data_IF_783915118980
#
_entry.id   IF_783915118980
#
_cell.length_a   1.000
_cell.length_b   1.000
_cell.length_c   1.000
_cell.angle_alpha   90.00
_cell.angle_beta   90.00
_cell.angle_gamma   90.00
#
_symmetry.space_group_name_H-M   'P 1'
#
loop_
_entity.id
_entity.type
_entity.pdbx_description
1 polymer ?
#
# COMPACT_ATOMS: atom_id res chain seq x y z
N UNK A 1 16.59 15.27 7.84
CA UNK A 1 15.02 15.02 7.62
C UNK A 1 14.71 14.24 9.11
N UNK A 2 13.62 14.64 9.71
CA UNK A 2 13.19 13.64 10.52
C UNK A 2 13.20 12.09 10.64
N UNK A 3 12.95 11.36 11.67
CA UNK A 3 13.34 9.99 11.95
C UNK A 3 12.77 9.34 13.05
N UNK A 4 12.23 10.24 13.56
CA UNK A 4 10.84 9.34 14.89
C UNK A 4 10.14 8.87 15.07
N UNK A 5 9.76 8.76 13.43
CA UNK A 5 8.76 7.62 12.73
C UNK A 5 9.48 6.72 12.17
N UNK A 6 10.63 6.02 12.96
CA UNK A 6 11.47 4.80 12.21
C UNK A 6 11.62 4.06 13.47
N UNK A 7 11.07 2.76 13.24
CA UNK A 7 11.78 2.07 14.57
C UNK A 7 13.16 1.18 14.30
N UNK A 8 14.28 1.47 14.99
CA UNK A 8 14.99 0.25 14.82
C UNK A 8 14.67 -1.27 14.01
N UNK A 9 15.49 -1.51 12.98
CA UNK A 9 15.51 -2.53 12.15
C UNK A 9 15.87 -3.77 12.98
N UNK A 10 16.96 -3.84 14.09
CA UNK A 10 16.70 -5.32 14.86
C UNK A 10 14.98 -5.63 16.01
N UNK A 11 14.89 -4.70 16.00
CA UNK A 11 13.27 -4.52 16.87
C UNK A 11 12.44 -4.66 15.73
N UNK A 12 12.48 -4.33 14.51
CA UNK A 12 11.62 -4.88 13.52
C UNK A 12 11.59 -5.80 13.78
N UNK A 13 12.82 -6.99 13.30
CA UNK A 13 13.01 -8.07 13.22
C UNK A 13 12.54 -9.05 14.28
N UNK A 14 12.82 -8.86 15.68
CA UNK A 14 12.67 -9.31 17.04
C UNK A 14 11.07 -9.96 16.78
N UNK A 15 10.21 -8.10 16.00
CA UNK A 15 9.15 -8.57 16.36
C UNK A 15 8.07 -9.22 15.40
N UNK A 16 8.59 -9.30 14.33
CA UNK A 16 8.48 -10.20 13.05
C UNK A 16 8.73 -11.45 13.53
N UNK A 17 9.49 -12.08 13.93
CA UNK A 17 9.64 -12.87 14.88
C UNK A 17 8.89 -13.60 16.13
N UNK A 18 8.41 -12.65 16.54
CA UNK A 18 7.86 -12.76 17.83
C UNK A 18 6.39 -13.09 17.22
N UNK A 19 6.29 -12.56 16.30
CA UNK A 19 4.32 -12.59 15.69
C UNK A 19 4.55 -13.45 14.54
N UNK A 20 5.25 -14.72 14.75
CA UNK A 20 5.70 -15.25 13.30
C UNK A 20 4.41 -15.93 12.40
N UNK A 21 3.36 -16.67 13.94
CA UNK A 21 2.30 -17.34 13.75
C UNK A 21 1.19 -16.76 14.13
N UNK A 22 1.34 -15.30 14.07
CA UNK A 22 0.01 -14.58 14.67
C UNK A 22 -0.50 -14.07 12.97
N UNK A 23 -1.83 -13.49 12.93
CA UNK A 23 -2.23 -12.27 12.13
C UNK A 23 -1.41 -11.24 12.76
N UNK A 24 -1.08 -10.41 11.63
CA UNK A 24 -0.55 -9.46 11.80
C UNK A 24 -0.30 -8.43 10.38
N UNK A 25 0.08 -7.27 10.95
CA UNK A 25 0.34 -5.71 9.91
C UNK A 25 1.75 -5.28 10.15
N UNK A 26 2.47 -5.60 9.29
CA UNK A 26 3.81 -4.85 9.34
C UNK A 26 3.86 -3.48 8.41
N UNK A 27 4.22 -1.87 9.10
CA UNK A 27 4.49 -1.05 7.54
C UNK A 27 5.76 -1.54 7.71
N UNK A 28 6.51 -1.38 6.32
CA UNK A 28 7.59 -1.88 6.04
C UNK A 28 8.45 -0.20 5.38
N UNK A 29 7.62 0.41 4.95
CA UNK A 29 7.40 1.89 4.49
C UNK A 29 7.17 1.96 2.86
N UNK A 30 6.17 3.59 3.17
CA UNK A 30 5.87 3.54 1.79
C UNK A 30 4.75 2.88 1.96
N UNK A 31 4.17 2.28 0.59
CA UNK A 31 2.98 1.30 0.33
C UNK A 31 3.48 0.05 0.70
N UNK A 32 4.73 -0.22 0.81
CA UNK A 32 4.97 -1.50 1.41
C UNK A 32 4.57 -2.05 2.60
N UNK A 33 4.02 -2.75 3.09
CA UNK A 33 3.37 -3.83 3.77
C UNK A 33 3.46 -4.95 3.91
N UNK A 34 3.65 -5.71 5.02
CA UNK A 34 3.40 -7.13 4.93
C UNK A 34 2.30 -7.52 6.02
N UNK A 35 1.81 -8.57 5.32
CA UNK A 35 0.38 -8.90 6.13
C UNK A 35 0.42 -10.23 6.36
N UNK A 36 0.22 -11.11 7.54
CA UNK A 36 -0.01 -12.17 7.48
C UNK A 36 -1.55 -12.49 7.68
N UNK A 37 -1.83 -13.43 7.07
CA UNK A 37 -3.49 -13.76 7.63
C UNK A 37 -3.48 -15.52 7.21
N UNK A 38 -3.52 -16.53 8.60
CA UNK A 38 -3.56 -17.38 8.39
C UNK A 38 -2.00 -17.79 7.97
N UNK A 39 -1.93 -18.87 7.02
CA UNK A 39 -0.59 -19.10 6.41
C UNK A 39 -0.87 -18.74 5.46
N UNK A 40 -0.73 -17.59 5.13
CA UNK A 40 -0.66 -16.86 3.92
C UNK A 40 -0.10 -15.52 4.81
N UNK A 41 1.12 -15.36 4.11
CA UNK A 41 1.77 -13.82 4.21
C UNK A 41 2.09 -12.84 2.76
N UNK A 42 1.68 -12.18 3.05
CA UNK A 42 1.12 -10.98 1.92
C UNK A 42 2.21 -9.96 2.05
N UNK A 43 3.12 -9.26 0.59
CA UNK A 43 3.61 -7.98 0.48
C UNK A 43 3.06 -6.82 -0.51
N UNK A 44 3.39 -6.10 0.33
CA UNK A 44 2.10 -4.98 -0.99
C UNK A 44 2.90 -4.12 -1.32
N UNK A 45 3.19 -3.75 -2.79
CA UNK A 45 4.05 -2.49 -3.60
C UNK A 45 5.43 -2.23 -2.92
N UNK A 46 6.42 -3.83 -2.86
CA UNK A 46 7.26 -3.48 -2.17
C UNK A 46 8.42 -2.39 -2.63
N UNK A 47 8.50 -1.66 -1.99
CA UNK A 47 9.79 -0.80 -2.33
C UNK A 47 10.73 -0.31 -1.28
N UNK A 48 12.30 -1.06 -2.56
CA UNK A 48 13.36 -0.92 -1.37
C UNK A 48 14.64 -0.74 -2.01
N UNK A 49 14.56 -0.19 -3.16
CA UNK A 49 15.44 1.17 -3.98
C UNK A 49 15.42 2.30 -2.85
N UNK A 50 16.94 3.17 -3.17
CA UNK A 50 16.90 3.92 -2.65
C UNK A 50 16.25 5.60 -3.85
N UNK A 51 16.13 5.25 -4.99
CA UNK A 51 15.21 6.05 -5.82
C UNK A 51 14.20 5.57 -5.81
N UNK A 52 13.18 6.29 -7.01
CA UNK A 52 11.70 5.87 -7.54
C UNK A 52 12.06 6.83 -8.51
N UNK A 53 12.88 6.20 -9.28
CA UNK A 53 12.81 6.33 -10.59
C UNK A 53 13.39 5.42 -11.60
N UNK A 54 13.47 5.97 -12.58
CA UNK A 54 14.74 4.69 -13.49
C UNK A 54 16.15 5.00 -13.15
N UNK A 55 16.74 4.15 -13.20
CA UNK A 55 18.12 3.83 -12.86
C UNK A 55 18.71 4.34 -11.45
N UNK A 56 19.03 5.25 -11.59
CA UNK A 56 19.41 6.12 -10.66
C UNK A 56 18.77 7.64 -10.32
N UNK A 57 17.84 7.78 -11.05
CA UNK A 57 17.52 8.89 -11.40
C UNK A 57 15.71 9.09 -10.19
N UNK A 58 15.53 10.08 -10.07
CA UNK A 58 13.97 10.29 -9.32
C UNK A 58 14.31 10.24 -7.90
N UNK A 59 12.97 10.54 -7.69
CA UNK A 59 13.35 11.15 -5.33
C UNK A 59 14.17 9.99 -4.79
N UNK A 60 14.44 10.49 -3.69
CA UNK A 60 15.20 10.11 -3.62
C UNK A 60 14.47 9.58 -1.99
N UNK A 61 14.37 8.21 -1.32
CA UNK A 61 13.99 8.06 -0.11
C UNK A 61 14.65 8.63 0.80
N UNK A 62 14.23 9.03 1.98
CA UNK A 62 15.40 10.12 2.79
C UNK A 62 15.19 9.13 3.87
N UNK A 63 14.51 8.02 4.43
CA UNK A 63 14.66 6.65 5.75
C UNK A 63 14.85 5.51 4.70
N UNK A 64 15.53 4.50 5.43
CA UNK A 64 15.50 2.92 4.80
C UNK A 64 14.55 2.36 5.15
N UNK A 65 14.08 1.33 3.96
CA UNK A 65 13.58 0.33 4.67
C UNK A 65 13.32 -0.23 6.08
N UNK A 66 12.29 -0.57 6.98
CA UNK A 66 12.22 -0.80 7.99
C UNK A 66 13.08 -2.38 8.40
N UNK A 67 12.90 -3.04 6.79
CA UNK A 67 14.02 -4.14 6.89
C UNK A 67 14.67 -3.86 5.78
N UNK A 68 15.60 -4.91 5.13
CA UNK A 68 16.62 -5.35 4.40
C UNK A 68 15.70 -6.39 3.23
N UNK A 69 16.06 -6.62 1.78
CA UNK A 69 14.88 -7.28 0.66
C UNK A 69 15.24 -8.15 0.91
N UNK A 70 16.54 -8.70 1.64
CA UNK A 70 16.78 -10.60 1.99
C UNK A 70 16.54 -11.09 3.38
N UNK A 71 16.09 -10.09 4.14
CA UNK A 71 15.32 -10.03 5.49
C UNK A 71 13.69 -10.44 5.29
N UNK A 72 13.59 -10.45 4.25
CA UNK A 72 11.37 -10.25 3.67
C UNK A 72 11.52 -11.62 4.18
N UNK A 73 10.65 -12.23 5.25
CA UNK A 73 9.97 -13.27 5.55
C UNK A 73 9.74 -14.02 4.27
N UNK A 74 9.44 -15.35 4.48
CA UNK A 74 8.44 -16.41 3.31
C UNK A 74 7.41 -15.61 2.94
N UNK A 75 7.17 -15.42 1.66
CA UNK A 75 5.86 -14.42 1.39
C UNK A 75 5.55 -15.85 -0.18
N UNK A 76 4.00 -15.75 0.16
CA UNK A 76 3.08 -16.49 -0.14
C UNK A 76 2.45 -15.77 -1.49
N UNK A 77 2.07 -13.92 -1.46
CA UNK A 77 1.56 -13.73 -2.33
C UNK A 77 2.05 -11.98 -2.24
N UNK A 78 2.20 -11.89 -3.87
CA UNK A 78 3.00 -10.57 -3.82
C UNK A 78 1.73 -9.56 -4.53
N UNK A 79 1.38 -8.58 -3.84
CA UNK A 79 0.75 -8.11 -4.35
C UNK A 79 1.24 -6.43 -5.55
N UNK A 80 0.74 -5.76 -6.37
CA UNK A 80 1.07 -4.80 -7.19
C UNK A 80 -0.40 -3.98 -7.62
N UNK A 81 -0.16 -2.50 -6.76
CA UNK A 81 -1.44 -1.47 -7.62
C UNK A 81 -1.18 -1.41 -8.61
N UNK A 82 0.06 -0.67 -9.36
CA UNK A 82 0.13 -0.08 -10.29
C UNK A 82 1.72 -0.10 -10.48
N UNK A 83 1.98 0.82 -11.81
CA UNK A 83 3.41 0.86 -12.32
C UNK A 83 4.26 1.79 -12.38
N UNK A 84 3.84 2.63 -10.90
CA UNK A 84 5.03 4.09 -11.28
C UNK A 84 5.86 3.41 -10.21
N UNK A 85 7.18 4.16 -10.62
CA UNK A 85 8.15 3.73 -9.83
C UNK A 85 8.52 3.42 -8.18
N UNK A 86 7.80 4.27 -7.64
CA UNK A 86 7.55 4.13 -5.98
C UNK A 86 6.51 3.01 -5.68
N UNK A 87 6.24 2.17 -6.47
CA UNK A 87 5.14 1.32 -6.77
C UNK A 87 5.86 -0.28 -6.91
N UNK A 88 6.17 -0.43 -8.45
CA UNK A 88 6.73 -1.25 -9.19
C UNK A 88 8.49 -0.90 -8.99
N UNK A 89 8.94 -1.01 -8.14
CA UNK A 89 10.40 -1.75 -8.27
C UNK A 89 10.88 -2.27 -8.77
N UNK A 90 11.23 -2.27 -10.29
CA UNK A 90 12.37 -3.09 -10.63
C UNK A 90 12.90 -3.73 -10.13
N UNK A 91 13.77 -2.87 -9.39
CA UNK A 91 15.29 -3.98 -8.76
C UNK A 91 14.82 -4.27 -7.69
N UNK A 92 13.61 -4.15 -6.77
CA UNK A 92 12.98 -5.33 -5.74
C UNK A 92 12.51 -6.69 -6.65
N UNK A 93 11.73 -6.29 -7.79
CA UNK A 93 11.15 -7.59 -8.43
C UNK A 93 12.24 -8.21 -8.85
N UNK A 94 13.15 -7.88 -9.94
CA UNK A 94 14.15 -8.94 -9.91
C UNK A 94 15.16 -8.95 -9.12
N UNK A 95 15.25 -8.55 -7.72
CA UNK A 95 16.38 -9.34 -6.62
C UNK A 95 15.44 -10.30 -5.90
N UNK A 96 13.94 -10.22 -5.85
CA UNK A 96 13.07 -10.54 -4.79
C UNK A 96 13.39 -12.18 -4.58
N UNK A 97 13.40 -12.38 -3.07
CA UNK A 97 14.07 -13.72 -2.31
C UNK A 97 13.03 -14.70 -3.01
N UNK A 98 11.84 -14.46 -2.72
CA UNK A 98 10.73 -16.00 -2.86
C UNK A 98 10.10 -15.75 -4.26
N UNK A 99 11.14 -16.22 -5.15
CA UNK A 99 10.42 -16.26 -6.64
C UNK A 99 9.27 -17.50 -6.58
N UNK A 100 8.90 -18.29 -5.82
CA UNK A 100 8.04 -19.35 -5.85
C UNK A 100 6.61 -18.29 -5.45
N UNK A 101 6.62 -17.22 -4.95
CA UNK A 101 5.16 -16.41 -4.69
C UNK A 101 4.32 -16.34 -5.42
N UNK A 102 3.08 -16.36 -5.35
CA UNK A 102 1.79 -15.65 -6.46
C UNK A 102 2.07 -14.10 -6.46
N UNK A 103 2.14 -13.79 -7.30
CA UNK A 103 2.02 -12.28 -8.03
C UNK A 103 0.58 -11.86 -8.59
N UNK A 104 -0.21 -11.07 -7.63
CA UNK A 104 -1.65 -10.85 -8.65
C UNK A 104 -0.93 -9.22 -8.85
N UNK A 105 -1.27 -8.89 -10.12
CA UNK A 105 -1.47 -7.43 -10.46
C UNK A 105 -2.63 -7.15 -11.47
N UNK A 106 -2.53 -5.92 -11.60
CA UNK A 106 -3.60 -5.54 -12.89
C UNK A 106 -2.59 -5.15 -14.14
N UNK A 107 -3.62 -5.78 -15.15
CA UNK A 107 -3.88 -5.98 -16.41
C UNK A 107 -2.09 -5.24 -17.22
N UNK A 108 -1.97 -5.89 -18.14
CA UNK A 108 -0.27 -5.77 -18.55
C UNK A 108 0.88 -5.46 -17.60
N UNK A 109 1.07 -5.84 -16.78
CA UNK A 109 2.10 -5.66 -15.86
C UNK A 109 2.57 -7.10 -15.53
N UNK A 110 2.48 -8.23 -15.97
CA UNK A 110 2.58 -9.48 -15.60
C UNK A 110 4.28 -9.50 -16.05
N UNK A 111 4.54 -8.76 -17.39
CA UNK A 111 5.70 -9.10 -18.16
C UNK A 111 7.05 -8.80 -16.98
N UNK A 112 6.79 -7.60 -16.00
CA UNK A 112 7.72 -7.43 -15.27
C UNK A 112 8.34 -8.02 -13.76
N UNK A 113 7.57 -9.05 -14.16
CA UNK A 113 7.16 -10.33 -13.04
C UNK A 113 8.13 -11.74 -13.92
N UNK A 114 7.28 -12.39 -14.59
CA UNK A 114 8.05 -13.28 -15.43
C UNK A 114 9.25 -13.16 -16.45
N UNK A 115 9.69 -11.98 -16.68
CA UNK A 115 10.76 -11.69 -17.14
C UNK A 115 11.79 -11.76 -15.75
N UNK A 116 11.64 -11.48 -14.60
CA UNK A 116 12.44 -11.94 -13.49
C UNK A 116 12.41 -12.95 -12.90
N UNK A 117 11.85 -14.19 -13.45
CA UNK A 117 11.74 -15.52 -12.93
C UNK A 117 10.78 -15.70 -11.98
N UNK A 118 9.24 -14.99 -11.43
CA UNK A 118 8.17 -15.84 -11.23
C UNK A 118 7.68 -16.45 -12.14
N UNK A 119 7.15 -17.75 -11.83
CA UNK A 119 6.44 -18.47 -12.53
C UNK A 119 4.72 -18.35 -12.23
N UNK A 120 4.28 -18.07 -11.22
CA UNK A 120 3.01 -18.00 -10.96
C UNK A 120 2.41 -16.23 -10.85
N UNK A 121 2.24 -15.81 -12.41
CA UNK A 121 1.67 -13.84 -12.15
C UNK A 121 0.08 -14.61 -12.45
N UNK A 122 -0.55 -13.84 -11.99
CA UNK A 122 -1.85 -13.83 -12.53
C UNK A 122 -1.75 -12.00 -13.04
N UNK A 123 -2.83 -11.43 -14.07
CA UNK A 123 -3.22 -10.14 -14.17
C UNK A 123 -5.20 -10.37 -13.83
N UNK A 124 -5.34 -9.21 -13.44
CA UNK A 124 -6.68 -9.31 -13.21
C UNK A 124 -7.43 -7.42 -13.76
N UNK A 125 -8.26 -7.97 -14.40
CA UNK A 125 -9.31 -6.44 -14.61
C UNK A 125 -9.99 -6.08 -13.11
N UNK A 126 -10.51 -4.92 -13.22
CA UNK A 126 -11.52 -4.22 -12.48
C UNK A 126 -12.66 -4.78 -12.19
N UNK A 127 -13.17 -5.62 -10.74
CA UNK A 127 -13.71 -6.75 -10.64
C UNK A 127 -13.95 -8.25 -10.67
N UNK A 128 -12.35 -8.58 -11.34
CA UNK A 128 -12.03 -9.81 -10.90
C UNK A 128 -11.62 -10.39 -9.81
N UNK A 129 -12.01 -11.14 -9.46
CA UNK A 129 -11.35 -11.97 -8.10
C UNK A 129 -10.83 -12.97 -8.21
N UNK A 130 -9.81 -13.43 -7.51
CA UNK A 130 -9.17 -14.72 -7.49
C UNK A 130 -9.21 -15.58 -5.79
N UNK A 131 -9.46 -16.82 -5.75
CA UNK A 131 -8.74 -17.50 -4.69
C UNK A 131 -7.27 -17.90 -4.86
N UNK A 132 -6.84 -17.32 -3.18
CA UNK A 132 -5.23 -17.96 -2.89
C UNK A 132 -5.43 -18.45 -0.91
N UNK A 133 -5.29 -19.78 -1.09
CA UNK A 133 -5.79 -20.30 0.07
C UNK A 133 -7.07 -20.08 0.78
N UNK A 134 -6.66 -19.67 1.80
CA UNK A 134 -8.22 -18.93 2.73
C UNK A 134 -8.57 -17.72 2.44
N UNK A 135 -8.10 -17.20 1.10
CA UNK A 135 -8.25 -15.47 0.71
C UNK A 135 -9.35 -15.56 -0.37
N UNK A 136 -10.17 -14.37 -0.18
CA UNK A 136 -10.47 -14.19 -1.72
C UNK A 136 -9.92 -12.56 -2.12
N UNK A 137 -9.20 -12.63 -3.00
CA UNK A 137 -8.52 -11.38 -3.34
C UNK A 137 -9.70 -10.79 -4.51
N UNK A 138 -9.81 -9.31 -4.39
CA UNK A 138 -10.50 -8.88 -5.76
C UNK A 138 -9.90 -7.43 -6.12
N UNK A 139 -9.70 -6.98 -7.37
CA UNK A 139 -8.87 -6.07 -7.84
C UNK A 139 -10.40 -4.85 -8.26
N UNK A 140 -10.17 -3.88 -7.19
CA UNK A 140 -11.15 -2.88 -7.30
C UNK A 140 -10.58 -1.53 -7.82
N UNK A 141 -11.25 -0.92 -8.51
CA UNK A 141 -11.47 0.52 -9.37
C UNK A 141 -10.44 1.38 -8.70
N UNK A 142 -9.85 2.51 -9.09
CA UNK A 142 -9.13 3.77 -7.90
C UNK A 142 -8.83 5.07 -9.08
N UNK A 143 -9.24 5.78 -8.62
CA UNK A 143 -9.27 6.98 -9.07
C UNK A 143 -7.59 7.73 -9.40
N UNK A 144 -6.73 6.94 -10.23
CA UNK A 144 -5.50 6.96 -10.23
C UNK A 144 -5.31 6.66 -11.90
N UNK A 145 -3.73 6.47 -12.20
CA UNK A 145 -3.22 6.39 -13.43
C UNK A 145 -1.84 5.66 -13.70
N UNK A 146 -1.56 5.11 -14.67
CA UNK A 146 -0.37 4.60 -14.59
C UNK A 146 0.67 5.33 -15.92
N UNK A 147 1.88 4.96 -15.38
CA UNK A 147 3.24 5.73 -16.40
C UNK A 147 4.32 5.12 -15.90
N UNK A 148 5.25 4.75 -17.23
CA UNK A 148 6.31 4.60 -16.72
C UNK A 148 7.49 4.68 -17.78
N UNK A 149 7.46 5.38 -18.58
CA UNK A 149 7.72 5.86 -20.08
C UNK A 149 7.15 6.60 -20.64
N UNK A 150 7.86 7.50 -21.49
CA UNK A 150 6.76 8.45 -22.44
C UNK A 150 5.62 8.78 -23.38
N UNK A 151 5.45 7.28 -23.67
CA UNK A 151 4.63 6.83 -24.50
C UNK A 151 3.78 5.53 -23.80
N UNK A 152 3.49 5.47 -22.68
CA UNK A 152 3.04 4.28 -22.03
C UNK A 152 1.70 4.87 -20.85
N UNK A 153 1.30 6.29 -20.72
CA UNK A 153 0.41 6.66 -20.45
C UNK A 153 -0.79 5.68 -20.22
N UNK A 154 -1.62 5.22 -19.17
CA UNK A 154 -2.51 4.59 -19.36
C UNK A 154 -2.68 3.12 -19.98
N UNK A 155 -1.59 2.39 -20.53
CA UNK A 155 -1.46 1.32 -21.39
C UNK A 155 -1.56 0.57 -20.12
N UNK A 156 -1.29 0.58 -19.00
CA UNK A 156 -1.59 -0.97 -18.15
C UNK A 156 -2.49 -0.52 -17.21
N UNK A 157 -3.01 -1.46 -16.28
CA UNK A 157 -4.24 -0.92 -15.62
C UNK A 157 -3.37 -0.79 -14.05
N UNK A 158 -4.15 -0.02 -12.80
CA UNK A 158 -4.37 0.04 -11.95
C UNK A 158 -5.59 -0.52 -10.85
N UNK A 159 -5.22 -0.42 -9.36
CA UNK A 159 -6.48 -0.85 -8.82
C UNK A 159 -5.98 -1.02 -7.22
N UNK A 160 -7.61 -1.10 -6.37
CA UNK A 160 -7.20 -1.58 -4.89
C UNK A 160 -7.36 -3.04 -4.96
N UNK A 161 -6.90 -3.52 -3.84
CA UNK A 161 -7.05 -5.28 -3.39
C UNK A 161 -8.02 -5.01 -2.00
N UNK A 162 -9.18 -5.82 -2.73
CA UNK A 162 -10.03 -5.97 -1.41
C UNK A 162 -9.27 -7.51 -1.07
N UNK A 163 -8.89 -7.75 -0.05
CA UNK A 163 -8.50 -8.66 0.64
C UNK A 163 -9.57 -9.54 1.82
N UNK A 164 -10.60 -10.50 1.51
CA UNK A 164 -11.92 -11.23 1.83
C UNK A 164 -10.44 -12.29 2.81
N UNK A 165 -10.60 -12.49 4.24
CA UNK A 165 -10.31 -13.71 4.87
C UNK A 165 -11.27 -13.71 6.19
N UNK A 166 -11.87 -15.36 6.10
CA UNK A 166 -12.88 -15.23 7.02
C UNK A 166 -14.29 -14.14 7.20
N UNK A 167 -14.44 -13.63 8.23
CA UNK A 167 -15.49 -12.71 8.40
C UNK A 167 -14.96 -11.71 8.12
N UNK A 168 -13.53 -11.04 7.63
CA UNK A 168 -12.71 -9.84 7.34
C UNK A 168 -12.71 -8.95 5.92
N UNK A 169 -13.14 -8.09 6.10
CA UNK A 169 -12.51 -7.40 5.02
C UNK A 169 -11.64 -6.30 5.00
N UNK A 170 -10.39 -6.46 4.28
CA UNK A 170 -9.22 -6.00 4.06
C UNK A 170 -9.05 -5.17 2.77
N UNK A 171 -9.15 -4.13 2.69
CA UNK A 171 -8.58 -3.16 1.48
C UNK A 171 -7.54 -2.46 1.59
N UNK A 172 -6.64 -2.58 0.96
CA UNK A 172 -5.26 -2.51 0.30
C UNK A 172 -5.58 -1.69 -0.90
N UNK A 173 -5.45 -0.06 -0.66
CA UNK A 173 -5.54 1.11 -1.97
C UNK A 173 -4.49 0.97 -2.82
N UNK A 174 -4.62 1.47 -3.68
CA UNK A 174 -3.60 2.39 -4.50
C UNK A 174 -3.83 3.39 -4.38
N UNK A 175 -2.96 3.83 -5.26
CA UNK A 175 -2.59 5.48 -4.72
C UNK A 175 -4.08 5.73 -5.38
N UNK A 176 -4.43 6.53 -4.91
CA UNK A 176 -5.80 7.28 -5.07
C UNK A 176 -6.31 8.87 -4.67
N UNK A 177 -6.65 9.37 -5.55
CA UNK A 177 -7.55 10.63 -5.51
C UNK A 177 -8.69 10.37 -5.11
N UNK A 178 -9.89 11.56 -4.66
CA UNK A 178 -11.40 11.28 -4.04
C UNK A 178 -11.76 11.30 -5.18
N UNK A 179 -13.14 10.38 -5.27
CA UNK A 179 -14.38 10.30 -6.49
C UNK A 179 -15.49 9.24 -6.16
N UNK A 180 -16.53 9.75 -6.26
CA UNK A 180 -17.81 8.64 -6.12
C UNK A 180 -17.51 7.17 -6.25
N UNK A 181 -16.62 6.88 -6.95
CA UNK A 181 -16.53 4.88 -6.96
C UNK A 181 -16.39 4.54 -5.58
N UNK A 182 -16.08 5.36 -4.89
CA UNK A 182 -15.58 4.88 -3.17
C UNK A 182 -17.17 4.93 -2.35
N UNK A 183 -18.25 5.63 -3.06
CA UNK A 183 -19.28 5.32 -2.41
C UNK A 183 -20.40 3.73 -3.41
N UNK A 184 -19.79 4.10 -4.41
CA UNK A 184 -20.26 2.50 -4.83
C UNK A 184 -19.30 1.20 -4.78
N UNK A 185 -18.19 1.79 -4.30
CA UNK A 185 -17.47 0.23 -3.66
C UNK A 185 -17.81 0.29 -2.14
N UNK A 186 -17.88 0.66 -1.55
CA UNK A 186 -18.31 0.62 -0.25
C UNK A 186 -19.99 0.49 0.24
N UNK A 187 -21.12 0.69 -1.05
CA UNK A 187 -22.25 0.01 -0.88
C UNK A 187 -22.30 -1.66 -1.39
N UNK A 188 -21.47 -1.82 -2.24
CA UNK A 188 -21.23 -2.80 -2.84
C UNK A 188 -20.14 -4.18 -2.05
N UNK A 189 -19.28 -3.80 -1.14
CA UNK A 189 -18.56 -4.24 -0.50
C UNK A 189 -18.24 -4.11 1.00
N UNK A 190 -19.18 -2.85 1.58
CA UNK A 190 -18.78 -2.36 2.84
C UNK A 190 -19.62 -3.11 3.54
N UNK A 191 -19.42 -3.49 4.35
CA UNK A 191 -18.44 -2.27 5.63
C UNK A 191 -17.22 -2.99 5.39
N UNK A 192 -15.80 -2.25 5.07
CA UNK A 192 -14.60 -2.78 5.17
C UNK A 192 -14.11 -2.69 6.68
N UNK A 193 -13.26 -3.85 7.69
CA UNK A 193 -12.71 -3.57 8.38
C UNK A 193 -12.04 -2.64 8.94
N UNK A 194 -10.48 -2.92 7.68
CA UNK A 194 -9.42 -2.20 7.95
C UNK A 194 -8.97 -1.66 6.45
N UNK A 195 -8.93 -0.20 6.13
CA UNK A 195 -8.26 0.17 4.91
C UNK A 195 -6.92 0.85 5.08
N UNK A 196 -6.26 0.64 4.07
CA UNK A 196 -5.07 1.44 3.75
C UNK A 196 -4.92 2.22 2.73
N UNK A 197 -4.85 3.41 3.16
CA UNK A 197 -4.74 4.31 2.27
C UNK A 197 -3.78 5.65 2.09
N UNK A 198 -3.31 6.04 1.10
CA UNK A 198 -2.61 7.29 1.07
C UNK A 198 -2.93 8.08 1.56
N UNK A 199 -2.02 8.78 2.62
CA UNK A 199 -2.35 10.25 2.92
C UNK A 199 -1.11 10.87 2.68
N UNK A 200 0.09 11.01 1.66
CA UNK A 200 0.85 12.14 1.01
C UNK A 200 1.18 12.04 -0.08
N UNK A 201 1.82 12.76 -0.70
CA UNK A 201 2.04 12.91 -2.24
C UNK A 201 1.11 13.79 -2.62
N UNK A 202 0.44 14.96 -2.35
CA UNK A 202 -0.75 15.87 -2.38
C UNK A 202 -0.55 17.16 -2.53
N UNK A 203 0.48 17.69 -2.35
CA UNK A 203 1.00 19.26 -2.51
C UNK A 203 1.78 19.14 -3.75
N UNK A 204 0.77 19.54 -4.97
CA UNK A 204 1.84 19.66 -6.37
C UNK A 204 1.83 21.51 -6.36
N UNK A 205 1.40 22.37 -5.93
CA UNK A 205 1.52 24.13 -6.20
C UNK A 205 3.16 24.66 -6.02
N UNK A 206 3.30 25.24 -7.10
CA UNK A 206 2.01 26.27 -8.55
C UNK A 206 1.74 25.32 -9.69
N UNK A 207 2.36 23.68 -9.68
CA UNK A 207 2.03 23.35 -10.70
C UNK A 207 0.07 23.30 -10.96
N UNK A 208 0.09 22.55 -9.84
CA UNK A 208 -1.78 21.83 -9.95
C UNK A 208 -2.30 22.66 -8.28
N UNK A 209 -3.32 23.36 -8.41
CA UNK A 209 -4.42 23.63 -7.23
C UNK A 209 -4.34 22.58 -6.09
N UNK A 210 -4.94 21.29 -6.76
CA UNK A 210 -5.04 20.52 -6.15
C UNK A 210 -4.58 18.94 -7.07
N UNK A 211 -4.17 17.86 -6.34
CA UNK A 211 -3.83 16.61 -6.92
C UNK A 211 -5.42 16.35 -7.10
N UNK A 212 -5.32 15.06 -8.56
CA UNK A 212 -7.00 14.69 -8.66
C UNK A 212 -6.64 12.91 -8.31
N UNK A 213 -5.66 12.55 -8.10
CA UNK A 213 -4.60 11.37 -8.26
C UNK A 213 -4.20 10.95 -7.00
N UNK A 214 -4.07 11.83 -6.02
CA UNK A 214 -3.14 11.92 -4.59
C UNK A 214 -4.63 12.26 -3.40
N UNK A 215 -4.90 11.74 -2.35
CA UNK A 215 -5.96 12.29 -1.58
C UNK A 215 -5.03 13.07 -0.49
N UNK A 216 -5.42 13.96 -0.14
CA UNK A 216 -4.82 14.93 1.23
C UNK A 216 -5.68 14.05 2.27
N UNK A 217 -4.83 14.12 3.39
CA UNK A 217 -5.42 13.19 4.40
C UNK A 217 -6.94 13.56 4.90
N UNK A 218 -7.73 14.89 5.03
CA UNK A 218 -9.22 14.56 5.00
C UNK A 218 -9.87 14.09 3.63
N UNK A 219 -9.55 13.89 2.69
CA UNK A 219 -9.75 13.06 1.40
C UNK A 219 -9.46 11.62 1.49
N UNK A 220 -8.37 10.90 2.46
CA UNK A 220 -8.04 10.08 2.79
C UNK A 220 -9.31 9.37 3.31
N UNK A 221 -9.93 10.12 4.36
CA UNK A 221 -10.88 9.62 5.75
C UNK A 221 -12.03 10.28 4.86
N UNK A 222 -12.29 10.99 4.24
CA UNK A 222 -13.66 10.77 3.55
C UNK A 222 -13.82 9.55 2.14
N UNK A 223 -12.70 8.74 1.52
CA UNK A 223 -13.03 7.93 1.11
C UNK A 223 -12.96 6.86 2.18
N UNK A 224 -11.95 6.70 2.96
CA UNK A 224 -12.67 5.64 4.36
C UNK A 224 -13.93 5.33 4.90
N UNK A 225 -14.61 6.90 4.76
CA UNK A 225 -15.78 6.81 5.22
C UNK A 225 -17.46 6.60 4.01
N UNK A 226 -16.58 6.72 3.03
CA UNK A 226 -17.60 6.13 1.63
C UNK A 226 -17.33 4.72 1.75
N UNK A 227 -16.38 4.12 1.79
CA UNK A 227 -16.20 2.76 1.89
C UNK A 227 -16.82 1.71 3.25
N UNK A 228 -17.21 2.42 3.90
CA UNK A 228 -18.00 2.24 5.38
C UNK A 228 -16.82 1.34 6.16
N UNK A 229 -15.64 1.91 6.08
CA UNK A 229 -14.76 1.61 6.91
C UNK A 229 -14.84 1.34 8.67
N UNK A 230 -14.69 0.65 9.09
CA UNK A 230 -14.22 0.24 10.75
C UNK A 230 -13.12 1.84 10.78
N UNK A 231 -12.03 0.57 10.42
CA UNK A 231 -10.62 1.46 11.10
C UNK A 231 -9.74 2.08 9.63
N UNK A 232 -8.86 2.79 9.79
CA UNK A 232 -7.97 3.43 8.48
C UNK A 232 -6.65 3.45 9.10
N UNK A 233 -5.82 3.13 8.07
CA UNK A 233 -4.60 3.48 8.28
C UNK A 233 -3.79 4.00 7.18
N UNK A 234 -3.69 5.37 7.56
CA UNK A 234 -2.59 6.22 6.56
C UNK A 234 -1.50 5.81 6.52
N UNK A 235 -0.95 5.70 4.80
CA UNK A 235 0.40 5.26 4.65
C UNK A 235 0.52 5.98 2.97
N UNK A 236 1.93 5.69 2.67
CA UNK A 236 2.15 6.58 1.63
C UNK A 236 2.93 7.83 1.76
N UNK A 237 3.38 8.17 3.28
CA UNK A 237 4.26 9.58 4.05
C UNK A 237 5.64 8.68 4.45
N UNK A 238 6.10 10.09 4.87
CA UNK A 238 7.26 9.63 5.83
C UNK A 238 8.16 8.98 5.48
N UNK A 239 8.40 8.34 3.98
CA UNK A 239 9.62 7.62 3.21
C UNK A 239 9.80 8.27 1.98
N UNK A 240 9.70 8.92 0.92
CA UNK A 240 9.93 9.68 0.02
C UNK A 240 9.06 11.11 0.01
N UNK A 241 10.08 12.00 -0.40
CA UNK A 241 9.79 13.50 -1.31
C UNK A 241 8.82 13.49 -2.80
N UNK A 242 8.00 13.24 -2.93
CA UNK A 242 7.15 13.14 -4.12
C UNK A 242 6.32 14.74 -4.49
N UNK A 243 6.07 15.43 -3.44
CA UNK A 243 5.33 16.39 -3.48
C UNK A 243 5.93 17.77 -2.81
N UNK A 244 5.37 18.49 -2.02
CA UNK A 244 5.78 19.86 -1.46
C UNK A 244 5.56 19.82 0.09
N UNK A 245 4.45 19.40 0.52
CA UNK A 245 3.85 19.19 1.77
C UNK A 245 4.80 18.61 2.82
N UNK A 246 4.69 20.03 3.93
CA UNK A 246 5.85 19.03 5.31
C UNK A 246 5.71 17.44 5.41
N UNK A 247 7.07 16.99 5.24
CA UNK A 247 7.09 15.39 4.99
C UNK A 247 5.94 14.96 6.26
N UNK A 248 6.22 16.02 8.00
CA UNK A 248 5.47 14.97 9.08
C UNK A 248 4.27 16.13 9.02
N UNK A 249 3.17 16.62 8.04
CA UNK A 249 1.89 17.28 7.93
C UNK A 249 0.88 16.14 7.77
N UNK A 250 0.95 14.97 7.10
CA UNK A 250 0.18 14.47 6.80
C UNK A 250 0.00 13.08 7.78
N UNK A 251 0.57 12.66 8.55
CA UNK A 251 -0.10 12.41 9.70
C UNK A 251 -0.93 13.11 10.20
N UNK A 252 -0.08 14.12 11.03
CA UNK A 252 -0.17 15.23 11.78
C UNK A 252 -2.33 15.74 11.67
N UNK A 253 -2.80 16.07 10.40
CA UNK A 253 -3.64 16.00 9.63
C UNK A 253 -4.75 15.24 9.89
N UNK A 254 -3.92 13.84 8.91
CA UNK A 254 -5.26 12.83 9.58
C UNK A 254 -5.35 12.60 10.90
N UNK A 255 -4.95 12.47 11.59
CA UNK A 255 -5.13 12.24 13.55
C UNK A 255 -6.55 13.62 13.91
N UNK A 256 -5.67 14.51 13.56
CA UNK A 256 -6.58 15.80 13.53
C UNK A 256 -8.03 16.12 13.08
N UNK A 257 -8.48 15.18 11.95
CA UNK A 257 -9.59 15.42 11.27
C UNK A 257 -10.17 14.03 11.58
N UNK A 258 -10.02 13.21 11.82
CA UNK A 258 -10.14 11.82 12.40
C UNK A 258 -11.62 11.81 12.82
N UNK A 259 -12.27 12.33 13.72
CA UNK A 259 -13.65 12.48 14.24
C UNK A 259 -14.20 13.47 13.31
N UNK A 260 -14.08 14.53 12.74
CA UNK A 260 -14.53 15.38 11.61
C UNK A 260 -15.47 14.50 10.86
N UNK A 261 -14.71 13.66 10.31
CA UNK A 261 -15.33 12.23 9.05
C UNK A 261 -15.64 11.02 10.07
N UNK A 262 -15.98 10.78 11.13
CA UNK A 262 -16.70 10.00 11.70
C UNK A 262 -15.87 8.93 12.83
N UNK A 263 -14.44 8.57 12.25
CA UNK A 263 -13.70 8.06 12.98
C UNK A 263 -13.42 8.09 14.17
N UNK A 264 -12.95 7.75 15.43
CA UNK A 264 -12.51 7.81 16.36
C UNK A 264 -11.11 7.81 16.80
N UNK A 265 -10.42 8.95 17.52
CA UNK A 265 -8.63 8.83 17.22
C UNK A 265 -7.86 7.43 17.32
N UNK A 266 -8.79 6.40 17.74
CA UNK A 266 -8.12 5.33 17.62
C UNK A 266 -8.08 4.72 16.30
N UNK A 267 -9.45 4.75 15.94
CA UNK A 267 -9.33 3.95 14.25
C UNK A 267 -9.05 4.60 13.21
N UNK A 268 -8.45 5.99 13.61
CA UNK A 268 -7.72 6.64 12.52
C UNK A 268 -5.86 6.19 12.62
N UNK A 269 -5.83 5.20 12.11
CA UNK A 269 -4.08 4.85 12.53
C UNK A 269 -3.14 5.17 11.88
N UNK A 270 -1.82 5.29 12.56
CA UNK A 270 -0.77 6.03 11.75
C UNK A 270 0.36 4.97 12.15
N UNK A 271 0.98 4.23 11.96
CA UNK A 271 1.78 3.73 11.97
C UNK A 271 3.22 3.96 11.88
N UNK A 272 4.53 4.05 12.84
CA UNK A 272 5.70 4.24 12.36
C UNK A 272 6.34 3.16 11.64
N UNK A 273 7.30 3.50 10.79
CA UNK A 273 8.04 2.69 9.65
C UNK A 273 8.50 1.53 10.70
N UNK A 274 7.96 0.16 10.11
CA UNK A 274 8.95 -1.24 10.54
C UNK A 274 7.85 -1.48 11.91
N UNK A 275 6.75 -0.53 12.61
CA UNK A 275 5.88 -1.02 13.13
C UNK A 275 5.12 -2.37 12.90
N UNK A 276 5.19 -3.79 14.29
CA UNK A 276 4.15 -4.51 13.81
C UNK A 276 3.13 -4.56 15.23
N UNK A 277 2.22 -4.79 13.90
CA UNK A 277 0.85 -5.06 15.47
C UNK A 277 -0.19 -6.62 14.41
N UNK A 278 -0.14 -7.07 15.56
CA UNK A 278 -1.37 -8.30 15.75
C UNK A 278 -2.87 -7.46 15.07
N UNK A 279 -2.86 -8.05 14.11
CA UNK A 279 -4.73 -8.23 13.28
C UNK A 279 -5.72 -7.74 14.43
N UNK A 280 -6.05 -8.64 15.45
CA UNK A 280 -6.49 -8.66 16.34
C UNK A 280 -7.24 -7.44 17.18
N UNK A 281 -5.80 -6.96 17.25
CA UNK A 281 -5.36 -6.02 18.23
C UNK A 281 -5.57 -4.71 17.48
N UNK A 282 -6.22 -4.46 16.33
CA UNK A 282 -6.18 -3.79 14.90
C UNK A 282 -7.91 -3.49 14.73
N UNK A 283 -8.46 -5.08 15.15
CA UNK A 283 -9.96 -5.17 14.45
C UNK A 283 -10.49 -5.24 15.61
#
# INVERSE_FOLDING_TARGET
FPSDHVIKREKVLENLDKYKNDNYVAWIGHATFLIKLGDTTIITDPLFSKNTGPLIFGPKRYVESAIRLNEIPETDLFLLTHNHYDHLDYSTVRNFPHKKSKVLVPLKLSKYFTRNGFKNVNELDWYDDIKVNDLKITLLPAVHWSKRSLNDTNKTLWGNFLIEYKDKKILFACDTGYGNIYKELGEKYGPIDLTFINIGAYDFRPMFEKSVYHANPEEALNIAQDLKSKKVIGMHWGTVVLSLEPIMEPPVRFKANAEKYGFKKKDAIIFKIGEVQKLEDLL
#
